data_IF_861974112049
#
_entry.id   IF_861974112049
#
_cell.length_a   1.000
_cell.length_b   1.000
_cell.length_c   1.000
_cell.angle_alpha   90.00
_cell.angle_beta   90.00
_cell.angle_gamma   90.00
#
_symmetry.space_group_name_H-M   'P 1'
#
loop_
_entity.id
_entity.type
_entity.pdbx_description
1 polymer ?
#
# COMPACT_ATOMS: atom_id res chain seq x y z
N UNK A 1 10.78 -8.33 3.28
CA UNK A 1 9.79 -8.58 3.29
C UNK A 1 8.78 -8.08 2.14
N UNK A 2 7.82 -8.46 1.43
CA UNK A 2 6.86 -8.39 0.64
C UNK A 2 6.12 -6.95 1.15
N UNK A 3 5.99 -5.76 0.03
CA UNK A 3 5.22 -4.40 0.43
C UNK A 3 3.97 -5.30 -0.13
N UNK A 4 2.94 -4.42 0.20
CA UNK A 4 2.06 -4.68 -0.58
C UNK A 4 1.28 -3.40 -0.78
N UNK A 5 1.28 -2.75 -2.19
CA UNK A 5 0.41 -1.78 -2.55
C UNK A 5 -1.27 -2.28 -2.91
N UNK A 6 -2.14 -1.53 -2.30
CA UNK A 6 -3.60 -2.23 -2.75
C UNK A 6 -4.01 -1.52 -3.23
N UNK A 7 -4.63 -0.88 -4.28
CA UNK A 7 -5.64 -0.60 -4.90
C UNK A 7 -7.27 -1.27 -4.42
N UNK A 8 -8.15 -0.43 -4.73
CA UNK A 8 -9.07 -1.11 -4.21
C UNK A 8 -10.47 -0.12 -5.53
N UNK A 9 -11.43 -1.12 -5.75
CA UNK A 9 -12.86 -0.56 -6.09
C UNK A 9 -14.21 -1.12 -5.46
N UNK A 10 -14.89 -0.54 -5.54
CA UNK A 10 -15.78 -0.41 -4.14
C UNK A 10 -16.93 -0.91 -5.30
N UNK A 11 -17.91 -1.58 -5.46
CA UNK A 11 -19.03 -2.12 -5.88
C UNK A 11 -19.47 -1.36 -6.89
N UNK A 12 -19.62 -0.07 -6.47
CA UNK A 12 -20.32 1.41 -6.92
C UNK A 12 -19.38 2.45 -8.09
N UNK A 13 -18.51 1.44 -7.96
CA UNK A 13 -17.52 1.77 -8.71
C UNK A 13 -16.35 3.31 -8.68
N UNK A 14 -16.69 3.39 -7.03
CA UNK A 14 -15.25 4.35 -6.41
C UNK A 14 -14.09 3.92 -6.30
N UNK A 15 -13.20 4.40 -6.71
CA UNK A 15 -11.78 4.03 -6.47
C UNK A 15 -10.68 4.03 -5.51
N UNK A 16 -11.51 3.63 -4.18
CA UNK A 16 -11.03 4.26 -3.20
C UNK A 16 -9.04 3.27 -3.08
N UNK A 17 -8.27 3.98 -3.88
CA UNK A 17 -6.24 3.93 -3.91
C UNK A 17 -6.14 4.31 -2.68
N UNK A 18 -5.06 3.12 -2.48
CA UNK A 18 -4.16 3.67 -1.23
C UNK A 18 -2.81 2.95 -1.43
N UNK A 19 -1.77 3.31 -0.63
CA UNK A 19 -0.50 2.44 -0.50
C UNK A 19 -0.57 2.23 0.77
N UNK A 20 0.02 0.90 1.41
CA UNK A 20 0.07 0.24 2.89
C UNK A 20 1.31 -0.19 3.11
N UNK A 21 2.27 0.67 3.76
CA UNK A 21 3.24 -0.34 4.44
C UNK A 21 2.99 -1.66 5.15
N UNK A 22 3.09 -2.58 4.93
CA UNK A 22 2.25 -3.90 5.17
C UNK A 22 2.96 -4.18 6.49
N UNK A 23 4.02 -4.10 6.15
CA UNK A 23 4.85 -4.45 7.61
C UNK A 23 4.83 -3.82 8.65
N UNK A 24 4.93 -2.11 8.77
CA UNK A 24 4.89 -1.53 9.61
C UNK A 24 2.95 -1.50 10.05
N UNK A 25 1.97 -2.04 9.22
CA UNK A 25 0.54 -2.34 9.67
C UNK A 25 0.33 -3.08 10.14
N UNK A 26 1.11 -4.73 9.78
CA UNK A 26 0.46 -5.53 10.53
C UNK A 26 1.43 -5.53 12.00
N UNK A 27 2.74 -4.85 11.33
CA UNK A 27 3.49 -5.12 13.17
C UNK A 27 2.84 -4.47 13.92
N UNK A 28 1.92 -2.92 14.09
CA UNK A 28 1.68 -2.11 14.54
C UNK A 28 0.14 -2.70 15.61
N UNK A 29 -0.86 -3.84 14.34
CA UNK A 29 -1.99 -4.12 14.68
C UNK A 29 -1.73 -5.38 15.74
N UNK A 30 -0.19 -5.89 15.90
CA UNK A 30 0.38 -7.08 16.52
C UNK A 30 0.60 -6.26 17.90
N UNK A 31 0.98 -4.99 17.99
CA UNK A 31 1.34 -4.18 18.65
C UNK A 31 0.40 -3.60 19.55
N UNK A 32 -0.76 -4.08 19.19
CA UNK A 32 -2.25 -3.42 20.17
C UNK A 32 -2.82 -2.22 19.66
N UNK A 33 -2.13 -1.13 18.54
CA UNK A 33 -2.15 0.09 18.17
C UNK A 33 -3.43 0.21 17.72
N UNK A 34 -4.30 1.34 18.51
CA UNK A 34 -5.47 1.11 18.21
C UNK A 34 -6.45 1.99 16.68
N UNK A 35 -5.24 2.54 16.02
CA UNK A 35 -5.21 3.34 14.58
C UNK A 35 -4.98 1.99 13.77
N UNK A 36 -4.33 1.36 14.13
CA UNK A 36 -3.76 -0.06 13.01
C UNK A 36 -5.42 -0.86 12.93
N UNK A 37 -5.29 -1.18 11.33
CA UNK A 37 -6.31 -1.97 10.34
C UNK A 37 -6.30 -3.44 11.39
N UNK A 38 -7.73 -3.35 11.25
CA UNK A 38 -8.42 -4.92 11.84
C UNK A 38 -7.66 -6.35 11.47
N UNK A 39 -6.62 -6.13 10.92
CA UNK A 39 -6.02 -7.53 10.14
C UNK A 39 -6.87 -8.75 10.13
N UNK A 40 -7.33 -9.07 11.62
CA UNK A 40 -8.02 -10.42 11.38
C UNK A 40 -9.02 -10.35 11.16
N UNK A 41 -9.98 -9.04 11.30
CA UNK A 41 -11.42 -9.54 10.48
C UNK A 41 -11.02 -9.11 8.49
N UNK A 42 -10.12 -8.22 8.08
CA UNK A 42 -9.79 -8.27 7.02
C UNK A 42 -9.34 -9.56 6.42
N UNK A 43 -8.21 -10.24 7.35
CA UNK A 43 -7.57 -11.80 6.46
C UNK A 43 -9.13 -12.24 6.80
N UNK A 44 -9.78 -12.92 7.64
CA UNK A 44 -11.25 -13.40 7.48
C UNK A 44 -12.19 -13.03 6.70
N UNK A 45 -11.99 -11.76 5.97
CA UNK A 45 -13.24 -11.67 4.84
C UNK A 45 -14.55 -10.99 5.57
N UNK A 46 -14.46 -10.31 6.97
CA UNK A 46 -15.05 -10.05 7.89
C UNK A 46 -15.39 -8.65 7.27
N UNK A 47 -14.28 -8.08 7.22
CA UNK A 47 -14.15 -6.38 6.68
C UNK A 47 -13.37 -5.86 5.33
N UNK A 48 -13.79 -5.11 4.71
CA UNK A 48 -13.09 -4.75 3.58
C UNK A 48 -11.88 -4.18 3.90
N UNK A 49 -10.41 -3.92 3.54
CA UNK A 49 -9.67 -3.31 4.00
C UNK A 49 -9.65 -1.69 3.44
N UNK A 50 -9.66 -0.34 4.01
CA UNK A 50 -10.11 0.83 3.56
C UNK A 50 -8.66 1.51 4.55
N UNK A 51 -8.09 2.28 3.14
CA UNK A 51 -6.99 2.85 3.59
C UNK A 51 -7.50 3.84 5.14
N UNK A 52 -6.51 4.84 6.04
CA UNK A 52 -6.40 5.10 6.62
C UNK A 52 -5.30 6.28 7.38
N UNK A 53 -5.09 7.01 7.75
CA UNK A 53 -4.34 8.11 7.96
C UNK A 53 -2.63 7.56 8.77
N UNK A 54 -2.63 5.95 8.35
CA UNK A 54 -1.21 5.77 8.60
C UNK A 54 -1.15 5.08 7.75
N UNK A 55 -1.43 5.05 6.58
CA UNK A 55 -1.11 4.43 4.93
C UNK A 55 -0.23 5.55 5.01
N UNK A 56 0.77 5.12 3.90
CA UNK A 56 1.73 5.79 2.89
C UNK A 56 0.84 6.61 2.12
N UNK A 57 -0.44 6.23 1.42
CA UNK A 57 -1.13 7.41 0.70
C UNK A 57 -2.51 7.33 0.62
N UNK A 58 -3.34 8.11 0.56
CA UNK A 58 -4.68 7.51 -0.10
C UNK A 58 -5.21 8.39 -0.81
N UNK A 59 -6.49 8.68 -1.45
CA UNK A 59 -7.23 9.85 -2.07
C UNK A 59 -8.64 9.57 -1.18
N UNK A 60 -9.13 10.72 -0.79
CA UNK A 60 -10.14 11.24 0.10
C UNK A 60 -11.43 11.33 -0.78
N UNK A 61 -12.19 10.57 -1.35
CA UNK A 61 -12.80 11.11 -2.53
C UNK A 61 -14.06 11.88 -2.00
N UNK A 62 -14.58 11.75 -1.03
CA UNK A 62 -15.11 12.96 -0.63
C UNK A 62 -14.75 14.44 -0.59
N UNK A 63 -14.06 14.81 -0.87
CA UNK A 63 -13.17 15.96 -0.83
C UNK A 63 -12.01 16.10 -2.28
N UNK A 64 -11.31 14.88 -2.50
CA UNK A 64 -10.60 14.84 -3.56
C UNK A 64 -9.33 14.79 -2.88
N UNK A 65 -9.06 14.88 -2.07
CA UNK A 65 -7.43 15.25 -1.14
C UNK A 65 -6.81 13.85 -1.51
N UNK A 66 -5.30 14.15 -1.63
CA UNK A 66 -4.72 13.16 -1.60
C UNK A 66 -3.92 13.17 -0.02
N UNK A 67 -3.82 12.51 0.45
CA UNK A 67 -2.93 12.22 1.56
C UNK A 67 -1.82 11.39 1.49
N UNK A 68 -0.65 11.28 2.36
CA UNK A 68 0.25 10.53 2.40
C UNK A 68 0.97 11.18 3.52
N UNK A 69 2.18 9.93 4.21
CA UNK A 69 2.59 9.62 5.25
C UNK A 69 4.27 9.09 5.01
N UNK A 70 4.72 9.17 5.94
CA UNK A 70 6.02 8.62 5.83
C UNK A 70 6.02 7.42 7.07
N UNK A 71 6.11 6.15 6.54
CA UNK A 71 6.42 5.31 7.70
C UNK A 71 7.68 5.00 7.96
N UNK A 72 8.25 3.88 9.14
CA UNK A 72 9.23 3.61 9.73
C UNK A 72 10.08 2.94 8.32
N UNK A 73 9.52 2.40 7.62
CA UNK A 73 10.28 1.77 6.81
C UNK A 73 10.11 2.68 5.48
N UNK A 74 9.37 3.71 5.15
CA UNK A 74 9.30 4.15 3.82
C UNK A 74 8.95 5.69 4.04
N UNK A 75 9.68 6.89 2.89
CA UNK A 75 9.92 7.91 2.84
C UNK A 75 8.48 8.50 1.42
N UNK A 76 7.74 8.81 1.39
CA UNK A 76 6.93 9.07 0.52
C UNK A 76 7.63 10.57 -0.40
N UNK A 77 7.56 10.43 -1.96
CA UNK A 77 8.12 10.99 -2.62
C UNK A 77 7.32 11.69 -3.65
N UNK A 78 6.37 12.88 -3.65
CA UNK A 78 6.40 12.85 -4.63
C UNK A 78 6.55 13.42 -5.91
N UNK A 79 6.59 13.30 -6.99
CA UNK A 79 7.19 13.21 -8.33
C UNK A 79 6.50 13.45 -9.02
N UNK A 80 7.06 15.06 -9.95
CA UNK A 80 6.06 16.05 -10.80
C UNK A 80 5.83 14.79 -12.61
N UNK A 81 7.29 14.00 -12.69
CA UNK A 81 6.79 12.90 -14.00
C UNK A 81 5.77 11.41 -13.59
N UNK A 82 6.72 10.85 -12.61
CA UNK A 82 6.23 9.45 -11.79
C UNK A 82 4.52 9.54 -11.69
N UNK A 83 4.55 10.99 -10.70
CA UNK A 83 3.58 10.58 -9.92
C UNK A 83 3.87 10.87 -8.10
N UNK A 84 3.24 9.26 -7.63
CA UNK A 84 4.47 9.28 -6.24
C UNK A 84 5.23 7.59 -6.45
N UNK A 85 6.51 8.15 -5.85
CA UNK A 85 6.96 7.31 -5.50
C UNK A 85 7.37 6.63 -3.84
N UNK A 86 8.70 5.65 -3.37
CA UNK A 86 8.33 5.78 -2.02
C UNK A 86 10.04 5.20 -2.10
N UNK A 87 10.88 6.22 -1.25
CA UNK A 87 11.61 5.46 -0.97
C UNK A 87 12.03 4.88 0.39
N UNK A 88 13.00 3.34 0.11
CA UNK A 88 12.74 3.02 1.66
C UNK A 88 14.02 3.27 2.33
N UNK A 89 14.07 3.45 3.47
CA UNK A 89 14.74 4.52 4.71
C UNK A 89 15.91 3.66 4.92
N UNK A 90 16.15 2.20 4.72
CA UNK A 90 17.07 1.17 4.79
C UNK A 90 18.41 1.55 4.24
N UNK A 91 18.19 1.14 3.09
CA UNK A 91 19.24 1.89 2.07
C UNK A 91 18.72 2.63 0.61
N UNK A 92 17.79 3.21 0.69
CA UNK A 92 17.51 4.55 -0.14
C UNK A 92 16.90 3.91 -1.25
N UNK A 93 16.76 2.68 -1.63
CA UNK A 93 15.79 2.28 -2.78
C UNK A 93 14.34 2.32 -3.18
N UNK A 94 14.40 2.83 -4.20
CA UNK A 94 13.00 3.53 -4.91
C UNK A 94 12.01 2.78 -5.46
N UNK A 95 10.98 2.47 -5.12
CA UNK A 95 9.51 2.44 -5.71
C UNK A 95 9.06 3.14 -6.39
N UNK A 96 8.90 2.86 -7.29
CA UNK A 96 7.99 3.15 -8.84
C UNK A 96 7.50 3.12 -8.71
N UNK A 97 5.97 3.82 -8.81
CA UNK A 97 4.80 3.14 -9.24
C UNK A 97 4.41 3.33 -11.05
N UNK A 98 3.93 2.16 -11.14
CA UNK A 98 3.92 1.96 -12.47
C UNK A 98 2.32 2.03 -12.70
N UNK A 99 2.31 3.28 -13.89
CA UNK A 99 0.80 3.37 -14.70
C UNK A 99 -0.21 2.23 -14.99
N UNK A 100 1.00 0.93 -15.24
CA UNK A 100 0.26 0.34 -15.80
C UNK A 100 0.90 -1.19 -15.55
N UNK A 101 0.31 -1.81 -14.55
CA UNK A 101 0.57 -2.94 -14.54
C UNK A 101 0.23 -4.41 -15.29
N UNK A 102 1.10 -5.16 -15.55
CA UNK A 102 0.75 -6.38 -16.68
C UNK A 102 0.95 -7.20 -15.78
N UNK A 103 0.42 -8.55 -15.76
CA UNK A 103 0.68 -9.70 -15.18
C UNK A 103 2.37 -10.33 -15.16
N UNK A 104 2.74 -9.73 -16.36
CA UNK A 104 4.36 -9.60 -17.03
C UNK A 104 5.53 -9.01 -15.88
N UNK A 105 4.52 -8.06 -15.19
CA UNK A 105 6.01 -7.35 -14.39
C UNK A 105 6.87 -7.86 -13.25
N UNK A 106 8.14 -7.85 -13.64
CA UNK A 106 8.57 -8.84 -13.04
C UNK A 106 9.24 -8.82 -11.39
N UNK A 107 8.47 -7.42 -10.83
CA UNK A 107 8.68 -6.63 -9.32
C UNK A 107 7.54 -6.56 -8.81
N UNK A 108 6.30 -7.03 -9.34
CA UNK A 108 4.71 -6.64 -8.72
C UNK A 108 4.40 -8.28 -8.96
N UNK A 109 3.13 -8.65 -7.89
CA UNK A 109 2.13 -8.94 -8.04
C UNK A 109 0.32 -8.60 -8.28
N UNK A 110 0.14 -8.77 -9.05
CA UNK A 110 -0.98 -8.44 -9.43
C UNK A 110 -1.83 -9.36 -8.57
N UNK A 111 -3.22 -8.19 -8.01
CA UNK A 111 -4.52 -9.90 -7.17
C UNK A 111 -6.03 -9.28 -7.51
N UNK A 112 -6.34 -9.91 -8.08
CA UNK A 112 -7.89 -9.63 -7.73
C UNK A 112 -8.55 -10.29 -6.54
N UNK A 113 -9.57 -9.54 -6.14
CA UNK A 113 -10.66 -10.55 -4.40
C UNK A 113 -11.94 -9.78 -5.33
N UNK A 114 -12.87 -10.15 -4.85
CA UNK A 114 -14.21 -9.82 -5.21
C UNK A 114 -14.68 -8.78 -3.99
N UNK A 115 -13.95 -9.25 -2.96
CA UNK A 115 -14.59 -8.28 -1.82
C UNK A 115 -13.40 -7.00 -2.04
N UNK A 116 -11.74 -7.05 -2.40
CA UNK A 116 -11.20 -6.18 -1.96
C UNK A 116 -11.15 -5.23 -3.68
N UNK A 117 -11.05 -5.87 -4.65
CA UNK A 117 -11.11 -5.23 -5.69
C UNK A 117 -9.87 -6.12 -5.86
N UNK A 118 -8.51 -5.13 -7.37
CA UNK A 118 -7.64 -5.27 -7.59
C UNK A 118 -5.97 -4.67 -6.56
N UNK A 119 -5.73 -5.48 -6.01
CA UNK A 119 -4.27 -5.32 -5.44
C UNK A 119 -3.13 -5.57 -6.49
N UNK A 120 -1.75 -4.75 -5.44
CA UNK A 120 -0.60 -4.99 -6.41
C UNK A 120 0.44 -4.94 -5.06
N UNK A 121 1.54 -5.86 -4.85
CA UNK A 121 2.52 -6.22 -4.01
C UNK A 121 3.72 -5.68 -5.14
N UNK A 122 4.35 -4.84 -4.22
CA UNK A 122 5.71 -4.51 -4.55
C UNK A 122 6.89 -5.13 -3.07
N UNK A 123 7.88 -6.20 -3.75
CA UNK A 123 8.62 -6.84 -3.05
C UNK A 123 10.27 -6.24 -3.07
N UNK A 124 10.19 -5.33 -2.17
CA UNK A 124 11.94 -4.55 -1.82
C UNK A 124 12.43 -5.94 -1.12
N UNK A 125 13.33 -6.97 -1.44
CA UNK A 125 14.34 -7.66 -1.40
C UNK A 125 15.36 -6.71 -0.70
N UNK A 126 15.67 -6.12 0.58
CA UNK A 126 17.05 -6.08 1.05
C UNK A 126 18.28 -6.80 0.75
N UNK A 127 18.98 -7.11 0.06
CA UNK A 127 19.92 -7.72 -0.03
C UNK A 127 20.98 -7.23 1.21
N UNK A 128 20.99 -8.21 2.15
CA UNK A 128 22.36 -7.96 3.08
C UNK A 128 23.43 -7.98 2.49
N UNK A 129 24.77 -7.20 2.19
CA UNK A 129 25.63 -7.73 1.80
C UNK A 129 26.03 -8.79 2.61
N UNK A 130 26.84 -9.92 2.65
CA UNK A 130 27.74 -10.50 3.36
C UNK A 130 29.02 -10.09 3.49
#
# INVERSE_FOLDING_TARGET
MPQKLYRTRDSKGFNVSGYIDLEQSIRRFREGDPTSHSWSNILAGNRRLQPNSQDLSFIAWKNGRVFYNDTDNYKVIPDPVRGLCFSFKGDGAMIYIEKKITEDHPSCLFIESPMHGSAVIYDHRIRRKL
#
